data_IF_975191046416
#
_entry.id   IF_975191046416
#
_cell.length_a   1.000
_cell.length_b   1.000
_cell.length_c   1.000
_cell.angle_alpha   90.00
_cell.angle_beta   90.00
_cell.angle_gamma   90.00
#
_symmetry.space_group_name_H-M   'P 1'
#
loop_
_entity.id
_entity.type
_entity.pdbx_description
1 polymer ?
#
# COMPACT_ATOMS: atom_id res chain seq x y z
N UNK A 1 -6.86 7.18 12.21
CA UNK A 1 -6.14 8.30 11.29
C UNK A 1 -6.03 6.75 10.27
N UNK A 2 -6.16 6.98 8.40
CA UNK A 2 -6.37 6.84 7.61
C UNK A 2 -4.97 6.65 7.15
N UNK A 3 -3.76 5.92 6.34
CA UNK A 3 -2.62 6.76 6.08
C UNK A 3 -2.60 5.45 4.79
N UNK A 4 -3.25 4.88 4.15
CA UNK A 4 -3.01 3.99 3.18
C UNK A 4 -4.59 3.23 2.49
N UNK A 5 -4.70 4.09 1.83
CA UNK A 5 -5.92 3.36 0.63
C UNK A 5 -5.03 2.53 -0.43
N UNK A 6 -4.59 1.56 -0.18
CA UNK A 6 -3.97 0.58 -1.30
C UNK A 6 -5.00 -0.08 -2.17
N UNK A 7 -5.19 0.73 -3.29
CA UNK A 7 -5.84 0.01 -4.66
C UNK A 7 -5.01 -0.90 -5.28
N UNK A 8 -5.33 -2.49 -5.45
CA UNK A 8 -4.87 -3.40 -6.42
C UNK A 8 -5.98 -3.82 -7.17
N UNK A 9 -5.60 -4.31 -8.81
CA UNK A 9 -6.01 -4.93 -9.90
C UNK A 9 -5.62 -6.08 -9.71
N UNK A 10 -6.75 -6.72 -9.04
CA UNK A 10 -7.31 -7.80 -8.85
C UNK A 10 -8.09 -8.84 -9.22
N UNK A 11 -8.03 -9.92 -9.79
CA UNK A 11 -8.91 -11.40 -9.88
C UNK A 11 -8.86 -11.72 -8.44
N UNK A 12 -8.80 -11.76 -7.59
CA UNK A 12 -9.15 -12.06 -5.97
C UNK A 12 -10.34 -13.13 -6.18
N UNK A 13 -9.92 -14.75 -6.50
CA UNK A 13 -10.65 -15.52 -6.75
C UNK A 13 -11.43 -16.16 -5.73
N UNK A 14 -11.55 -15.66 -4.73
CA UNK A 14 -12.72 -15.73 -3.30
C UNK A 14 -13.59 -14.45 -3.42
N UNK A 15 -13.52 -13.37 -3.97
CA UNK A 15 -14.40 -12.42 -3.38
C UNK A 15 -15.12 -11.97 -4.90
N UNK A 16 -16.47 -12.68 -5.26
CA UNK A 16 -17.10 -12.18 -6.63
C UNK A 16 -17.39 -10.59 -6.68
N UNK A 17 -15.95 -9.82 -6.97
CA UNK A 17 -16.66 -8.40 -7.33
C UNK A 17 -15.55 -7.41 -6.33
N UNK A 18 -15.69 -5.92 -6.73
CA UNK A 18 -14.81 -4.98 -6.07
C UNK A 18 -15.04 -5.08 -4.75
N UNK A 19 -14.03 -5.29 -3.74
CA UNK A 19 -14.17 -5.21 -2.19
C UNK A 19 -13.11 -4.59 -1.85
N UNK A 20 -13.85 -3.61 -0.38
CA UNK A 20 -12.90 -3.26 0.44
C UNK A 20 -12.43 -4.33 1.32
N UNK A 21 -11.56 -4.90 1.57
CA UNK A 21 -11.02 -5.74 2.82
C UNK A 21 -10.57 -4.64 3.69
N UNK A 22 -10.93 -5.20 5.23
CA UNK A 22 -10.06 -4.64 6.51
C UNK A 22 -8.86 -5.42 6.58
N UNK A 23 -7.88 -5.01 6.68
CA UNK A 23 -6.69 -5.91 7.36
C UNK A 23 -6.14 -5.28 8.90
N UNK A 24 -6.85 -6.59 9.45
CA UNK A 24 -6.70 -6.05 11.37
C UNK A 24 -4.90 -6.50 11.06
N UNK A 25 -4.38 -5.82 11.76
CA UNK A 25 -2.77 -5.51 12.39
C UNK A 25 -2.47 -6.85 13.41
N UNK A 26 -3.44 -6.46 14.29
CA UNK A 26 -3.46 -7.81 15.33
C UNK A 26 -3.45 -9.40 14.55
N UNK A 27 -3.92 -9.38 13.82
CA UNK A 27 -3.60 -10.96 12.71
C UNK A 27 -2.73 -11.42 11.72
N UNK A 28 -2.23 -9.88 11.46
CA UNK A 28 -1.57 -10.52 10.20
C UNK A 28 -1.96 -11.04 8.97
N UNK A 29 -3.21 -11.07 8.56
CA UNK A 29 -4.42 -12.08 7.83
C UNK A 29 -5.21 -10.68 7.28
N UNK A 30 -6.19 -11.50 6.47
CA UNK A 30 -7.12 -10.73 5.51
C UNK A 30 -8.59 -11.93 5.99
N UNK A 31 -9.53 -11.45 6.69
CA UNK A 31 -10.69 -11.81 7.02
C UNK A 31 -11.13 -11.70 6.01
N UNK A 32 -11.65 -12.62 4.54
CA UNK A 32 -12.79 -12.52 3.67
C UNK A 32 -14.00 -13.25 4.41
N UNK A 33 -14.17 -13.42 5.46
CA UNK A 33 -15.40 -13.27 6.22
C UNK A 33 -16.10 -12.41 6.47
N UNK A 34 -15.22 -11.18 6.95
CA UNK A 34 -15.54 -10.22 7.29
C UNK A 34 -16.26 -9.26 6.73
N UNK A 35 -17.41 -8.36 6.74
CA UNK A 35 -18.52 -7.70 6.14
C UNK A 35 -17.18 -6.52 5.45
N UNK A 36 -17.51 -6.81 4.11
CA UNK A 36 -16.82 -6.14 2.67
C UNK A 36 -17.40 -5.31 2.19
N UNK A 37 -17.16 -3.82 1.69
CA UNK A 37 -18.27 -3.44 1.38
C UNK A 37 -17.90 -2.96 -0.72
N UNK A 38 -18.25 -2.62 -1.07
CA UNK A 38 -17.91 -2.10 -2.88
C UNK A 38 -17.22 -1.19 -2.55
N UNK A 39 -15.96 -0.77 -3.27
CA UNK A 39 -15.00 0.31 -3.30
C UNK A 39 -15.94 1.61 -3.91
N UNK A 40 -16.21 2.08 -3.53
CA UNK A 40 -16.54 4.06 -4.03
C UNK A 40 -16.00 4.06 -4.90
N UNK A 41 -16.82 4.24 -6.16
CA UNK A 41 -16.60 4.45 -7.65
C UNK A 41 -15.68 5.97 -7.99
N UNK A 42 -16.02 6.34 -7.10
CA UNK A 42 -15.00 7.93 -6.86
C UNK A 42 -13.32 7.25 -6.46
N UNK A 43 -13.29 6.37 -5.98
CA UNK A 43 -12.15 5.69 -5.37
C UNK A 43 -11.24 4.90 -6.81
N UNK A 44 -12.36 4.19 -6.74
CA UNK A 44 -11.78 3.21 -8.23
C UNK A 44 -11.61 4.27 -9.69
N UNK A 45 -12.25 5.48 -9.56
CA UNK A 45 -11.12 6.65 -10.99
C UNK A 45 -10.59 7.16 -10.68
N UNK A 46 -10.04 7.64 -9.11
CA UNK A 46 -8.93 8.28 -9.15
C UNK A 46 -7.93 6.97 -9.27
N UNK A 47 -8.16 5.98 -8.62
CA UNK A 47 -6.94 4.67 -8.67
C UNK A 47 -6.97 4.72 -10.30
N UNK A 48 -7.65 4.74 -11.18
CA UNK A 48 -7.31 4.57 -12.37
C UNK A 48 -6.12 5.85 -12.72
N UNK A 49 -6.71 6.67 -13.05
CA UNK A 49 -5.97 8.21 -13.05
C UNK A 49 -4.44 7.94 -12.49
N UNK A 50 -4.43 7.73 -11.39
CA UNK A 50 -3.57 7.89 -10.66
C UNK A 50 -2.47 6.47 -11.03
N UNK A 51 -3.08 5.30 -11.24
CA UNK A 51 -2.22 4.13 -11.93
C UNK A 51 -2.06 4.41 -13.46
N UNK A 52 -2.29 5.15 -14.14
CA UNK A 52 -2.46 5.31 -16.06
C UNK A 52 -0.63 5.19 -15.95
N UNK A 53 0.18 6.53 -15.62
CA UNK A 53 1.42 6.45 -15.81
C UNK A 53 2.43 5.27 -15.71
N UNK A 54 1.56 4.37 -14.77
CA UNK A 54 2.55 2.98 -14.33
C UNK A 54 2.15 1.55 -15.02
N UNK A 55 1.10 2.14 -16.42
CA UNK A 55 0.28 1.12 -16.91
C UNK A 55 1.51 0.56 -18.14
N UNK A 56 1.30 -0.04 -19.00
CA UNK A 56 1.84 -0.51 -19.74
C UNK A 56 0.74 0.23 -21.23
N UNK A 57 1.46 0.36 -22.24
CA UNK A 57 0.52 1.21 -23.21
C UNK A 57 -0.55 0.23 -23.94
N UNK A 58 -1.92 0.65 -23.97
CA UNK A 58 -3.29 0.11 -24.20
C UNK A 58 -3.62 -1.07 -23.27
N UNK A 59 -3.18 -1.10 -21.85
CA UNK A 59 -4.17 -1.63 -20.62
C UNK A 59 -4.66 -0.41 -19.80
N UNK A 60 -5.70 -0.87 -18.91
CA UNK A 60 -6.45 -0.44 -18.14
C UNK A 60 -6.08 -0.83 -16.87
N UNK A 61 -5.77 0.13 -15.72
CA UNK A 61 -5.89 -0.33 -14.56
C UNK A 61 -7.58 -0.69 -13.83
N UNK A 62 -7.40 -1.95 -13.36
CA UNK A 62 -9.03 -2.20 -12.85
C UNK A 62 -9.10 -2.37 -11.45
N UNK A 63 -9.51 -1.09 -10.67
CA UNK A 63 -9.75 -1.59 -9.32
C UNK A 63 -10.53 -2.57 -8.68
N UNK A 64 -10.13 -3.42 -8.23
CA UNK A 64 -10.73 -4.94 -7.37
C UNK A 64 -10.57 -5.20 -5.94
N UNK A 65 -9.12 -4.74 -5.07
CA UNK A 65 -9.49 -4.60 -4.04
C UNK A 65 -8.71 -3.13 -3.59
N UNK A 66 -9.29 -2.95 -2.27
CA UNK A 66 -8.79 -1.75 -1.42
C UNK A 66 -8.63 -2.25 0.14
N UNK A 67 -7.41 -2.02 0.40
CA UNK A 67 -7.16 -1.91 1.61
C UNK A 67 -7.10 -0.44 2.31
N UNK A 68 -7.63 -0.44 3.39
CA UNK A 68 -7.69 0.49 4.16
C UNK A 68 -7.12 0.52 5.98
N UNK A 69 -5.79 1.15 5.48
CA UNK A 69 -4.57 0.98 6.76
C UNK A 69 -4.98 2.17 8.26
N UNK A 70 -5.82 1.74 8.99
CA UNK A 70 -5.57 3.09 10.35
C UNK A 70 -4.33 3.15 11.53
N UNK A 71 -3.73 3.41 10.78
CA UNK A 71 -2.50 3.74 12.23
C UNK A 71 -2.43 5.27 12.84
N UNK A 72 -2.78 4.69 14.43
CA UNK A 72 -2.29 5.64 15.80
C UNK A 72 -0.64 6.44 15.11
N UNK A 73 -0.34 7.51 16.13
CA UNK A 73 0.68 8.18 16.05
C UNK A 73 1.93 7.18 16.59
N UNK A 74 1.23 5.73 16.98
CA UNK A 74 2.56 5.06 18.01
C UNK A 74 2.08 3.64 17.08
N UNK A 75 1.86 3.86 15.78
CA UNK A 75 1.83 2.21 14.75
C UNK A 75 3.00 2.67 14.12
N UNK A 76 3.70 1.27 13.65
CA UNK A 76 4.49 1.33 12.36
C UNK A 76 4.00 -0.24 11.59
N UNK A 77 4.42 -0.07 10.63
CA UNK A 77 4.14 -1.09 9.87
C UNK A 77 5.35 -1.23 9.50
N UNK A 78 6.32 -2.13 9.69
CA UNK A 78 7.24 -2.88 9.86
C UNK A 78 7.79 -3.38 7.84
N UNK A 79 8.71 -3.34 7.76
CA UNK A 79 9.09 -4.37 6.29
C UNK A 79 8.59 -5.26 5.68
N UNK A 80 7.40 -5.00 5.10
CA UNK A 80 6.68 -6.53 4.13
C UNK A 80 6.47 -6.22 2.55
N UNK A 81 6.76 -7.48 2.36
CA UNK A 81 6.57 -7.95 0.65
C UNK A 81 5.06 -7.68 0.62
N UNK A 82 4.16 -6.98 -0.57
CA UNK A 82 2.76 -7.34 -0.80
C UNK A 82 2.76 -8.15 -2.27
N UNK A 83 2.70 -9.35 -1.36
CA UNK A 83 2.92 -10.44 -2.49
C UNK A 83 1.54 -11.03 -2.63
N UNK A 84 0.81 -10.75 -2.33
CA UNK A 84 -1.02 -10.88 -2.10
C UNK A 84 -1.71 -11.07 -3.78
N UNK A 85 -1.07 -10.30 -4.52
CA UNK A 85 -1.90 -10.43 -5.83
C UNK A 85 -1.06 -11.43 -6.91
N UNK A 86 -2.35 -11.98 -7.40
CA UNK A 86 -2.09 -13.12 -8.85
C UNK A 86 -1.49 -12.26 -10.16
N UNK A 87 -1.65 -11.13 -10.24
CA UNK A 87 -1.11 -10.71 -11.28
C UNK A 87 0.00 -9.03 -10.51
N UNK A 88 1.37 -9.70 -10.79
CA UNK A 88 2.52 -8.47 -10.55
C UNK A 88 2.64 -7.60 -11.73
N UNK A 89 2.09 -7.64 -12.98
CA UNK A 89 2.07 -6.53 -13.94
C UNK A 89 1.60 -5.50 -13.34
N UNK A 90 0.32 -5.42 -12.69
CA UNK A 90 -0.38 -4.21 -12.80
C UNK A 90 -0.11 -3.39 -11.23
N UNK A 91 0.38 -2.29 -11.16
CA UNK A 91 0.60 -1.22 -10.09
C UNK A 91 0.09 -0.72 -8.67
N UNK A 92 0.65 -1.04 -7.37
CA UNK A 92 -0.26 -0.96 -6.33
C UNK A 92 -0.79 0.70 -6.52
N UNK A 93 -1.79 1.43 -6.28
CA UNK A 93 -2.12 3.03 -5.74
C UNK A 93 -2.19 3.06 -4.23
N UNK A 94 -1.47 3.48 -3.99
CA UNK A 94 -1.23 3.75 -2.29
C UNK A 94 -1.69 5.23 -2.15
N UNK A 95 -2.93 5.38 -1.20
CA UNK A 95 -3.14 7.15 -1.07
C UNK A 95 -2.75 7.91 0.34
N UNK A 96 -2.18 8.18 0.92
CA UNK A 96 -2.19 8.89 2.03
C UNK A 96 -2.83 9.84 2.51
N UNK A 97 -3.19 9.76 3.52
CA UNK A 97 -4.23 10.73 4.09
C UNK A 97 -4.13 11.46 5.56
N UNK A 98 -4.80 12.26 6.14
CA UNK A 98 -4.41 12.90 7.57
C UNK A 98 -2.63 13.42 8.04
N UNK A 99 -1.67 12.33 8.36
CA UNK A 99 -0.67 12.92 8.91
C UNK A 99 0.27 12.63 8.04
N UNK A 100 1.85 13.65 8.32
CA UNK A 100 2.60 12.75 7.71
C UNK A 100 3.34 11.42 8.63
N UNK A 101 3.80 10.69 7.17
CA UNK A 101 4.32 9.67 7.32
C UNK A 101 6.06 9.68 6.97
N UNK A 102 6.85 8.70 6.95
CA UNK A 102 7.70 8.08 6.16
C UNK A 102 7.67 7.12 5.56
N UNK A 103 7.52 6.62 4.27
CA UNK A 103 7.75 5.44 3.57
C UNK A 103 9.08 5.31 3.06
N UNK A 104 9.15 3.75 3.55
CA UNK A 104 10.72 3.70 3.03
C UNK A 104 10.10 2.42 1.98
N UNK A 105 11.16 2.68 0.64
CA UNK A 105 10.73 1.59 -0.03
C UNK A 105 12.22 0.91 -0.03
N UNK A 106 12.19 -0.60 0.19
CA UNK A 106 13.04 -1.18 0.20
C UNK A 106 13.87 -1.94 -0.89
N UNK A 107 15.26 -2.79 -1.01
CA UNK A 107 15.76 -3.63 -1.47
C UNK A 107 15.26 -5.08 -2.04
N UNK A 108 16.02 -5.54 -2.77
CA UNK A 108 15.73 -7.33 -2.81
C UNK A 108 15.72 -8.10 -1.75
N UNK A 109 16.85 -8.15 -0.27
CA UNK A 109 17.14 -8.54 0.33
C UNK A 109 16.54 -7.40 1.33
N UNK A 110 16.79 -7.48 3.12
CA UNK A 110 16.44 -6.89 4.15
C UNK A 110 17.39 -5.76 4.65
N UNK A 111 19.06 -5.96 3.93
CA UNK A 111 20.26 -5.32 4.10
C UNK A 111 20.35 -4.50 3.22
N UNK A 112 19.11 -4.28 2.22
CA UNK A 112 19.41 -3.10 0.86
C UNK A 112 18.97 -2.05 1.96
N UNK A 113 19.99 -0.73 2.00
CA UNK A 113 19.17 0.53 2.21
C UNK A 113 17.98 1.22 1.78
N UNK A 114 17.22 1.81 2.75
CA UNK A 114 15.84 1.67 1.66
C UNK A 114 16.22 3.08 1.25
N UNK A 115 14.54 3.61 0.12
CA UNK A 115 14.53 5.44 0.14
C UNK A 115 13.50 5.74 1.11
N UNK A 116 14.00 6.38 1.75
CA UNK A 116 12.92 7.21 2.30
C UNK A 116 12.60 8.35 1.91
N UNK A 117 11.14 8.33 2.02
CA UNK A 117 10.31 9.03 1.27
C UNK A 117 9.10 9.75 2.09
N UNK A 118 9.09 11.40 2.67
CA UNK A 118 8.01 11.63 3.51
C UNK A 118 6.54 11.38 2.57
N UNK A 119 5.58 10.98 3.21
CA UNK A 119 4.09 11.20 2.19
C UNK A 119 3.40 11.83 3.54
N UNK A 120 2.54 12.69 3.13
CA UNK A 120 1.42 13.91 3.96
C UNK A 120 0.33 13.81 2.92
N UNK A 121 -0.49 14.31 3.82
CA UNK A 121 -1.75 13.83 2.93
C UNK A 121 -2.02 14.70 1.44
N UNK A 122 -2.89 13.48 1.01
CA UNK A 122 -3.04 13.87 -0.22
C UNK A 122 -2.02 13.34 -1.21
N UNK A 123 -1.06 12.33 -0.87
CA UNK A 123 -0.18 12.01 -1.40
C UNK A 123 -0.51 11.26 -2.08
N UNK A 124 -0.46 10.46 -3.76
CA UNK A 124 -0.29 9.03 -3.95
C UNK A 124 0.95 8.84 -4.71
N UNK A 125 1.30 7.19 -4.14
CA UNK A 125 1.92 6.77 -4.95
C UNK A 125 1.57 5.71 -6.05
N UNK A 126 1.86 5.30 -6.99
CA UNK A 126 1.86 4.46 -7.71
C UNK A 126 2.72 3.57 -8.04
N UNK A 127 3.06 2.31 -7.95
CA UNK A 127 4.21 1.72 -8.30
C UNK A 127 4.45 -0.10 -8.60
N UNK A 128 4.76 -0.36 -9.35
CA UNK A 128 4.82 -1.94 -10.17
C UNK A 128 5.60 -3.02 -9.62
N UNK A 129 6.03 -3.84 -9.38
CA UNK A 129 6.64 -4.93 -8.92
C UNK A 129 7.89 -4.75 -8.62
N UNK A 130 8.83 -4.16 -9.81
CA UNK A 130 10.10 -3.68 -9.39
C UNK A 130 10.35 -2.78 -8.15
N UNK A 131 9.16 -2.04 -7.37
CA UNK A 131 9.29 -0.94 -6.61
C UNK A 131 8.74 -1.99 -5.05
N UNK A 132 8.01 -3.10 -5.40
CA UNK A 132 7.19 -3.89 -4.61
C UNK A 132 8.11 -4.46 -3.41
N UNK A 133 9.33 -3.79 -2.91
CA UNK A 133 10.34 -4.11 -2.48
C UNK A 133 9.97 -3.52 -1.00
N UNK A 134 10.24 -4.70 0.40
CA UNK A 134 9.89 -4.67 1.44
C UNK A 134 9.39 -2.73 2.04
N UNK A 135 8.10 -2.53 1.97
CA UNK A 135 7.58 -1.52 2.07
C UNK A 135 7.80 -1.38 3.78
N UNK A 136 7.83 -0.40 4.57
CA UNK A 136 7.67 -0.02 5.72
C UNK A 136 7.14 1.40 6.03
N UNK A 137 6.51 1.98 6.63
CA UNK A 137 5.92 2.88 7.03
C UNK A 137 6.31 3.22 8.74
N UNK A 138 6.58 4.28 9.07
CA UNK A 138 6.90 4.79 10.26
C UNK A 138 6.58 6.53 10.24
N UNK A 139 5.65 7.07 11.18
CA UNK A 139 5.55 8.00 11.42
C UNK A 139 6.19 8.85 12.87
N UNK A 140 7.68 8.54 13.09
CA UNK A 140 8.53 9.47 13.53
C UNK A 140 8.85 10.62 12.93
N UNK A 141 8.44 11.77 13.87
CA UNK A 141 9.17 12.49 12.80
C UNK A 141 10.77 12.81 12.34
N UNK A 142 11.52 11.77 13.16
CA UNK A 142 13.02 11.84 12.48
C UNK A 142 13.36 10.98 11.85
N UNK A 143 13.81 11.03 10.18
CA UNK A 143 14.22 10.27 9.37
C UNK A 143 15.77 9.47 10.33
N UNK A 144 16.49 9.90 10.89
CA UNK A 144 17.58 9.81 11.21
C UNK A 144 17.32 8.79 12.31
N UNK A 145 16.71 8.63 13.16
CA UNK A 145 16.34 7.33 14.02
C UNK A 145 15.31 6.52 13.41
N UNK A 146 14.62 6.19 12.62
CA UNK A 146 13.94 5.76 11.94
C UNK A 146 15.34 4.77 10.87
N UNK A 147 16.04 5.36 9.83
CA UNK A 147 17.21 4.29 9.21
C UNK A 147 17.89 3.99 10.23
N UNK A 148 18.29 4.59 11.56
CA UNK A 148 18.87 3.95 12.70
C UNK A 148 18.47 2.36 12.80
N UNK A 149 17.31 2.54 13.06
CA UNK A 149 16.44 1.26 13.14
C UNK A 149 15.69 0.23 12.51
N UNK A 150 15.96 0.80 11.39
CA UNK A 150 16.29 -0.33 10.33
C UNK A 150 17.13 -1.32 9.91
N UNK A 151 18.50 -0.68 10.07
CA UNK A 151 19.86 -1.35 10.09
C UNK A 151 19.99 -2.28 11.14
N UNK A 152 19.54 -2.39 12.22
CA UNK A 152 19.69 -3.15 12.90
C UNK A 152 18.95 -4.31 13.11
N UNK A 153 18.35 -4.72 11.86
CA UNK A 153 17.41 -5.73 12.08
C UNK A 153 18.01 -6.67 10.78
#
# INVERSE_FOLDING_TARGET
>A
MIEGIRVYGENISSVGGSAILMFLLSCRNYDVSLPHNKIRKELCELAKEMAAPAMSAGEEFQPEAAIVNYLVPSDMLGGHLDVMEADWSKPIVSISLACKAIFLLGGKSREDIPIAMFLRNGDVCAYGWACKRMLSWDKKADLNEILASCMTI
#
